data_IF_763825902988
#
_entry.id   IF_763825902988
#
_cell.length_a   1.000
_cell.length_b   1.000
_cell.length_c   1.000
_cell.angle_alpha   90.00
_cell.angle_beta   90.00
_cell.angle_gamma   90.00
#
_symmetry.space_group_name_H-M   'P 1'
#
loop_
_entity.id
_entity.type
_entity.pdbx_description
1 polymer ?
#
# COMPACT_ATOMS: atom_id res chain seq x y z
N UNK A 1 -22.72 10.70 24.41
CA UNK A 1 -21.52 11.22 22.97
C UNK A 1 -20.99 9.29 22.74
N UNK A 2 -21.78 8.52 22.31
CA UNK A 2 -20.88 7.19 22.21
C UNK A 2 -20.11 7.05 20.70
N UNK A 3 -18.96 6.52 20.96
CA UNK A 3 -18.01 6.53 19.80
C UNK A 3 -18.27 5.26 19.18
N UNK A 4 -19.52 5.43 18.21
CA UNK A 4 -19.41 3.55 17.61
C UNK A 4 -18.43 3.14 17.12
N UNK A 5 -17.56 1.99 17.14
CA UNK A 5 -16.75 1.53 16.34
C UNK A 5 -16.81 1.06 15.41
N UNK A 6 -16.32 1.24 14.22
CA UNK A 6 -16.10 0.89 12.96
C UNK A 6 -15.49 -0.49 12.60
N UNK A 7 -16.16 -1.43 13.11
CA UNK A 7 -15.52 -3.04 12.85
C UNK A 7 -16.14 -3.56 11.37
N UNK A 8 -14.40 -2.97 10.61
CA UNK A 8 -14.53 -3.75 9.38
C UNK A 8 -14.27 -5.07 9.24
N UNK A 9 -14.93 -6.21 8.72
CA UNK A 9 -14.78 -7.46 8.89
C UNK A 9 -14.39 -7.98 7.75
N UNK A 10 -12.89 -8.17 7.06
CA UNK A 10 -13.13 -8.89 5.92
C UNK A 10 -13.14 -10.52 5.80
N UNK A 11 -14.17 -11.08 5.13
CA UNK A 11 -14.15 -12.15 5.07
C UNK A 11 -14.13 -13.37 4.39
N UNK A 12 -12.94 -14.26 4.30
CA UNK A 12 -12.67 -14.95 3.09
C UNK A 12 -13.19 -15.78 2.16
N UNK A 13 -13.38 -15.34 0.70
CA UNK A 13 -14.68 -16.07 -0.05
C UNK A 13 -14.17 -17.91 0.24
N UNK A 14 -14.96 -18.28 -0.15
CA UNK A 14 -14.77 -20.07 0.04
C UNK A 14 -15.87 -20.06 -1.05
N UNK A 15 -15.05 -20.69 -2.10
CA UNK A 15 -15.62 -21.46 -3.39
C UNK A 15 -16.60 -22.49 -3.11
N UNK A 16 -17.42 -22.69 -2.95
CA UNK A 16 -18.33 -24.50 -2.88
C UNK A 16 -18.71 -24.99 -4.19
N UNK A 17 -18.05 -25.91 -4.96
CA UNK A 17 -18.54 -26.82 -5.70
C UNK A 17 -19.48 -27.42 -4.71
N UNK A 18 -20.86 -27.75 -5.14
CA UNK A 18 -21.74 -28.31 -4.01
C UNK A 18 -21.89 -29.14 -5.56
N UNK A 19 -21.92 -30.91 -5.36
CA UNK A 19 -22.56 -32.03 -5.61
C UNK A 19 -23.54 -32.12 -5.24
N UNK A 20 -24.61 -32.40 -5.58
CA UNK A 20 -26.22 -33.08 -5.46
C UNK A 20 -25.81 -34.46 -4.93
N UNK A 21 -26.16 -34.62 -3.56
CA UNK A 21 -26.28 -35.76 -2.36
C UNK A 21 -28.00 -35.51 -2.37
N UNK A 22 -29.00 -35.93 -3.25
CA UNK A 22 -30.15 -36.21 -2.50
C UNK A 22 -30.08 -36.80 -0.98
N UNK A 23 -30.86 -36.60 -0.20
CA UNK A 23 -31.37 -37.62 1.24
C UNK A 23 -32.90 -36.76 0.89
N UNK A 24 -33.51 -37.64 1.68
CA UNK A 24 -34.90 -37.82 1.62
C UNK A 24 -35.29 -36.97 2.36
N UNK A 25 -36.77 -36.49 2.27
CA UNK A 25 -37.76 -35.47 2.53
C UNK A 25 -38.42 -35.83 3.99
N UNK A 26 -38.15 -35.70 4.95
CA UNK A 26 -39.01 -35.39 6.15
C UNK A 26 -39.87 -34.17 5.91
N UNK A 27 -41.18 -34.52 5.86
CA UNK A 27 -42.30 -33.51 5.81
C UNK A 27 -41.80 -32.03 7.17
N UNK A 28 -40.85 -31.63 6.80
CA UNK A 28 -40.30 -30.40 7.16
C UNK A 28 -41.68 -28.83 6.30
N UNK A 29 -42.30 -28.33 7.02
CA UNK A 29 -43.33 -26.81 6.42
C UNK A 29 -42.40 -25.68 6.32
N UNK A 30 -42.73 -25.35 4.84
CA UNK A 30 -41.69 -24.75 4.40
C UNK A 30 -42.16 -23.12 5.48
N UNK A 31 -41.00 -22.69 5.31
CA UNK A 31 -40.81 -21.39 6.17
C UNK A 31 -40.81 -20.33 5.16
N UNK A 32 -41.75 -19.49 4.78
CA UNK A 32 -41.16 -18.34 3.94
C UNK A 32 -40.28 -16.97 4.46
N UNK A 33 -39.28 -16.89 4.47
CA UNK A 33 -38.63 -15.98 4.94
C UNK A 33 -39.09 -14.83 4.06
N UNK A 34 -38.62 -13.42 5.33
CA UNK A 34 -39.46 -12.36 5.21
C UNK A 34 -38.11 -11.76 4.23
N UNK A 35 -38.84 -10.30 3.96
CA UNK A 35 -37.53 -9.51 2.78
C UNK A 35 -37.10 -8.88 3.24
N UNK A 36 -35.79 -8.14 3.33
CA UNK A 36 -34.86 -7.78 4.06
C UNK A 36 -35.29 -6.25 3.71
N UNK A 37 -35.07 -5.31 4.88
CA UNK A 37 -35.61 -4.02 4.98
C UNK A 37 -34.43 -2.64 4.41
N UNK A 38 -34.75 -1.56 4.20
CA UNK A 38 -34.10 -0.65 4.11
C UNK A 38 -32.87 -1.01 2.99
N UNK A 39 -33.45 -2.18 1.90
CA UNK A 39 -32.16 -2.18 0.63
C UNK A 39 -31.71 -0.92 -0.14
N UNK A 40 -30.32 -0.20 0.18
CA UNK A 40 -29.67 0.47 -0.24
C UNK A 40 -28.46 0.35 -1.63
N UNK A 41 -27.79 0.66 -1.73
CA UNK A 41 -26.80 0.88 -2.41
C UNK A 41 -25.69 2.04 -1.76
N UNK A 42 -24.48 2.02 -1.33
CA UNK A 42 -23.67 2.86 -0.52
C UNK A 42 -22.03 2.66 -1.37
N UNK A 43 -22.24 4.01 -2.75
CA UNK A 43 -20.97 3.79 -3.33
C UNK A 43 -20.19 4.62 -2.41
N UNK A 44 -20.42 5.79 -2.12
CA UNK A 44 -19.72 6.82 -1.76
C UNK A 44 -18.37 6.69 -0.68
N UNK A 45 -17.10 7.29 -1.00
CA UNK A 45 -15.97 7.39 -0.73
C UNK A 45 -15.83 5.49 -0.51
N UNK A 46 -16.28 4.87 -1.60
CA UNK A 46 -16.18 3.11 -2.51
C UNK A 46 -15.23 3.44 -3.64
N UNK A 47 -14.37 4.06 -4.17
CA UNK A 47 -13.90 3.96 -5.45
C UNK A 47 -13.29 2.82 -6.02
N UNK A 48 -14.67 2.21 -7.27
CA UNK A 48 -14.26 0.85 -7.63
C UNK A 48 -15.26 -0.47 -7.21
N UNK A 49 -16.21 0.16 -5.92
CA UNK A 49 -16.71 -0.90 -5.19
C UNK A 49 -18.64 -0.31 -4.93
N UNK A 50 -19.05 -1.60 -4.64
CA UNK A 50 -20.37 -1.46 -4.13
C UNK A 50 -20.72 -2.13 -3.62
N UNK A 51 -21.56 -1.32 -2.00
CA UNK A 51 -21.78 -1.86 -0.95
C UNK A 51 -23.18 -1.86 -0.59
N UNK A 52 -23.73 -3.16 -0.99
CA UNK A 52 -25.59 -3.35 -0.68
C UNK A 52 -25.11 -3.81 1.17
N UNK A 53 -26.33 -2.33 1.78
CA UNK A 53 -26.88 -2.73 3.11
C UNK A 53 -28.08 -3.10 2.75
N UNK A 54 -28.45 -2.87 4.12
CA UNK A 54 -29.96 -3.51 4.45
C UNK A 54 -29.82 -3.77 6.06
N UNK A 55 -31.50 -4.21 6.63
CA UNK A 55 -31.29 -4.54 8.12
C UNK A 55 -32.74 -5.97 7.82
N UNK A 56 -32.27 -6.64 8.95
CA UNK A 56 -32.73 -7.62 8.94
C UNK A 56 -34.03 -7.74 10.05
N UNK A 57 -35.17 -8.23 9.47
CA UNK A 57 -36.88 -8.30 10.19
C UNK A 57 -36.23 -8.96 11.35
N UNK A 58 -36.76 -8.79 12.49
CA UNK A 58 -36.43 -9.58 14.03
C UNK A 58 -38.09 -10.19 14.06
N UNK A 59 -38.16 -11.11 12.78
CA UNK A 59 -39.10 -12.47 12.83
C UNK A 59 -38.78 -13.33 12.73
N UNK A 60 -37.18 -13.89 13.12
CA UNK A 60 -36.45 -14.66 12.94
C UNK A 60 -36.80 -16.02 11.98
N UNK A 61 -37.30 -15.26 10.63
CA UNK A 61 -37.52 -16.20 9.51
C UNK A 61 -36.24 -16.32 8.57
N UNK A 62 -35.62 -15.64 8.46
CA UNK A 62 -34.07 -15.26 7.89
C UNK A 62 -32.58 -16.38 8.48
N UNK A 63 -32.29 -17.56 7.45
CA UNK A 63 -31.63 -17.70 8.12
C UNK A 63 -30.09 -17.12 7.15
N UNK A 64 -30.13 -17.10 6.31
CA UNK A 64 -29.28 -16.09 4.99
C UNK A 64 -29.54 -15.51 4.41
N UNK A 65 -28.56 -14.77 3.68
CA UNK A 65 -29.29 -13.85 1.99
C UNK A 65 -28.32 -13.78 1.60
N UNK A 66 -29.12 -14.11 0.05
CA UNK A 66 -28.41 -14.48 -1.26
C UNK A 66 -28.36 -13.24 -1.91
N UNK A 67 -27.05 -12.56 -2.53
CA UNK A 67 -26.93 -11.72 -3.45
C UNK A 67 -26.33 -12.48 -4.90
N UNK A 68 -27.16 -12.01 -6.26
CA UNK A 68 -26.61 -12.33 -7.12
C UNK A 68 -26.70 -11.57 -8.10
N UNK A 69 -25.92 -11.09 -9.35
CA UNK A 69 -25.38 -10.26 -10.29
C UNK A 69 -24.88 -10.92 -11.32
N UNK A 70 -24.35 -10.26 -12.28
CA UNK A 70 -23.71 -10.32 -13.19
C UNK A 70 -22.38 -9.67 -12.78
N UNK A 71 -21.04 -10.40 -12.74
CA UNK A 71 -19.43 -9.41 -12.40
C UNK A 71 -18.85 -9.64 -14.08
N UNK A 72 -19.20 -8.20 -14.81
CA UNK A 72 -18.11 -7.66 -15.50
C UNK A 72 -16.99 -7.86 -15.95
N UNK A 73 -16.59 -7.75 -15.00
CA UNK A 73 -14.77 -8.44 -14.37
C UNK A 73 -14.48 -9.60 -14.88
N UNK A 74 -15.26 -10.74 -14.20
CA UNK A 74 -14.85 -12.10 -14.59
C UNK A 74 -16.35 -12.51 -15.62
N UNK A 75 -16.91 -11.44 -16.07
CA UNK A 75 -17.61 -12.21 -17.57
C UNK A 75 -18.41 -13.62 -17.19
N UNK A 76 -19.20 -13.31 -15.70
CA UNK A 76 -19.93 -14.50 -15.26
C UNK A 76 -21.22 -14.38 -13.97
N UNK A 77 -22.17 -14.97 -13.80
CA UNK A 77 -23.30 -14.58 -12.66
C UNK A 77 -22.37 -14.90 -11.30
N UNK A 78 -22.39 -14.43 -10.53
CA UNK A 78 -21.56 -14.34 -9.43
C UNK A 78 -22.98 -14.48 -8.11
N UNK A 79 -22.54 -15.42 -7.05
CA UNK A 79 -23.23 -15.06 -6.11
C UNK A 79 -22.52 -15.24 -4.71
N UNK A 80 -22.99 -13.99 -3.86
CA UNK A 80 -22.18 -13.94 -2.71
C UNK A 80 -23.60 -14.25 -1.50
N UNK A 81 -23.20 -15.01 -0.07
CA UNK A 81 -23.67 -14.94 0.97
C UNK A 81 -23.56 -14.81 2.19
N UNK A 82 -24.26 -13.85 2.73
CA UNK A 82 -24.85 -12.75 3.91
C UNK A 82 -25.04 -13.96 5.27
N UNK A 83 -24.88 -13.77 6.20
CA UNK A 83 -25.44 -14.89 7.17
C UNK A 83 -26.17 -13.89 8.07
N UNK A 84 -27.66 -14.10 8.75
CA UNK A 84 -28.44 -13.15 9.41
C UNK A 84 -28.46 -12.36 9.92
N UNK A 85 -26.43 -12.17 10.48
CA UNK A 85 -26.42 -11.60 11.25
C UNK A 85 -25.17 -10.12 10.28
N UNK A 86 -25.54 -10.14 9.27
CA UNK A 86 -24.37 -9.31 8.80
C UNK A 86 -25.69 -8.50 7.80
N UNK A 87 -25.30 -6.83 8.31
CA UNK A 87 -25.71 -6.11 7.58
C UNK A 87 -25.63 -5.38 6.11
N UNK A 88 -24.67 -6.35 5.24
CA UNK A 88 -23.97 -5.64 4.36
C UNK A 88 -22.91 -6.80 3.29
N UNK A 89 -22.97 -6.38 2.60
CA UNK A 89 -22.10 -7.50 1.70
C UNK A 89 -21.55 -6.20 0.54
N UNK A 90 -19.90 -6.04 0.69
CA UNK A 90 -19.15 -5.81 -0.32
C UNK A 90 -19.05 -6.30 -1.63
N UNK A 91 -19.30 -5.69 -2.70
CA UNK A 91 -19.00 -6.20 -4.18
C UNK A 91 -17.53 -5.52 -4.49
N UNK A 92 -16.42 -6.40 -4.95
CA UNK A 92 -15.55 -5.70 -5.42
C UNK A 92 -15.69 -5.87 -6.98
N UNK A 93 -14.43 -4.72 -7.73
CA UNK A 93 -14.22 -4.41 -8.83
C UNK A 93 -15.71 -4.14 -9.79
N UNK A 94 -16.56 -3.49 -9.32
CA UNK A 94 -17.37 -3.31 -9.68
C UNK A 94 -17.49 -1.79 -10.66
N UNK A 95 -16.09 -1.28 -10.63
CA UNK A 95 -15.56 -0.27 -11.45
C UNK A 95 -16.43 0.68 -12.55
N UNK A 96 -16.23 1.96 -12.54
CA UNK A 96 -17.57 2.63 -12.89
C UNK A 96 -17.49 2.33 -14.76
N UNK A 97 -16.44 2.06 -15.30
CA UNK A 97 -16.38 1.73 -16.84
C UNK A 97 -17.42 0.54 -17.23
N UNK A 98 -17.94 -0.07 -16.49
CA UNK A 98 -18.87 -1.35 -16.73
C UNK A 98 -20.32 -0.82 -16.41
N UNK A 99 -20.56 0.28 -16.36
CA UNK A 99 -21.68 0.85 -15.83
C UNK A 99 -22.91 0.55 -14.50
N UNK A 100 -24.00 0.34 -14.99
CA UNK A 100 -24.85 0.23 -14.37
C UNK A 100 -25.06 -1.46 -13.87
N UNK A 101 -24.28 -1.87 -12.58
CA UNK A 101 -24.98 -3.02 -12.14
C UNK A 101 -26.35 -3.83 -11.94
N UNK A 102 -27.07 -4.55 -11.89
CA UNK A 102 -28.51 -4.90 -11.21
C UNK A 102 -28.21 -6.13 -10.56
N UNK A 103 -28.22 -5.63 -8.90
CA UNK A 103 -28.01 -7.54 -8.30
C UNK A 103 -29.59 -7.35 -7.56
N UNK A 104 -29.56 -8.65 -7.62
CA UNK A 104 -31.18 -9.35 -6.94
C UNK A 104 -30.41 -9.89 -5.65
N UNK A 105 -31.42 -9.56 -4.68
CA UNK A 105 -30.99 -9.85 -3.66
C UNK A 105 -32.53 -10.62 -2.78
N UNK A 106 -32.22 -11.82 -1.83
CA UNK A 106 -33.34 -12.71 -2.17
C UNK A 106 -33.02 -13.43 -0.09
N UNK A 107 -33.66 -13.63 0.61
CA UNK A 107 -33.89 -14.18 1.99
C UNK A 107 -34.45 -15.82 1.98
N UNK A 108 -33.26 -16.60 2.74
CA UNK A 108 -33.63 -17.88 2.50
C UNK A 108 -33.74 -18.03 3.88
N UNK A 109 -34.88 -19.56 4.13
CA UNK A 109 -35.28 -19.33 5.28
C UNK A 109 -34.12 -21.12 6.15
N UNK A 110 -34.33 -21.19 7.35
CA UNK A 110 -33.90 -22.39 8.00
C UNK A 110 -33.89 -23.95 7.18
N UNK A 111 -34.92 -23.65 6.41
CA UNK A 111 -36.07 -25.04 5.89
C UNK A 111 -35.37 -24.64 4.09
N UNK A 112 -34.22 -24.00 3.81
CA UNK A 112 -34.18 -24.09 2.45
C UNK A 112 -35.04 -22.85 1.07
N UNK A 113 -36.21 -22.41 2.05
CA UNK A 113 -37.18 -21.97 1.00
C UNK A 113 -36.72 -20.35 0.34
N UNK A 114 -36.90 -19.67 -0.25
CA UNK A 114 -36.37 -18.88 -1.02
C UNK A 114 -37.30 -17.64 -0.57
N UNK A 115 -37.15 -16.41 -0.44
CA UNK A 115 -38.10 -15.63 -0.05
C UNK A 115 -38.87 -14.59 -1.37
N UNK A 116 -38.90 -13.07 -1.39
CA UNK A 116 -39.48 -12.71 -2.69
C UNK A 116 -37.68 -11.98 -3.18
N UNK A 117 -37.97 -11.91 -4.30
CA UNK A 117 -36.74 -11.38 -4.85
C UNK A 117 -36.39 -9.45 -5.03
N UNK A 118 -36.01 -9.39 -4.41
CA UNK A 118 -35.43 -7.28 -4.36
C UNK A 118 -35.05 -6.94 -5.37
N UNK A 119 -34.53 -6.72 -6.00
CA UNK A 119 -33.66 -5.87 -7.23
C UNK A 119 -33.18 -4.43 -6.98
N UNK A 120 -32.21 -4.15 -6.66
CA UNK A 120 -31.65 -3.33 -6.69
C UNK A 120 -30.16 -2.57 -7.86
N UNK A 121 -30.02 -1.66 -8.01
CA UNK A 121 -29.25 -1.16 -9.21
C UNK A 121 -28.74 0.21 -8.60
N UNK A 122 -26.87 0.04 -9.06
CA UNK A 122 -26.02 0.81 -8.18
C UNK A 122 -24.80 1.13 -9.65
N UNK A 123 -24.07 2.46 -9.39
CA UNK A 123 -23.30 2.56 -10.41
C UNK A 123 -21.99 2.49 -9.64
N UNK A 124 -20.86 2.12 -9.50
CA UNK A 124 -19.47 2.47 -8.68
C UNK A 124 -18.90 4.02 -8.65
N UNK A 125 -18.45 4.39 -8.37
CA UNK A 125 -17.40 5.13 -8.25
C UNK A 125 -15.77 4.80 -8.89
N UNK A 126 -15.45 5.70 -9.72
CA UNK A 126 -13.94 5.49 -10.75
C UNK A 126 -13.24 4.73 -9.53
N UNK A 127 -12.88 3.23 -10.20
CA UNK A 127 -11.47 3.01 -9.55
C UNK A 127 -10.38 3.68 -9.53
N UNK A 128 -9.38 3.93 -8.18
CA UNK A 128 -7.94 4.65 -8.34
C UNK A 128 -7.17 4.27 -9.47
N UNK A 129 -6.81 5.21 -10.05
CA UNK A 129 -5.56 4.61 -10.55
C UNK A 129 -4.47 4.02 -9.90
N UNK A 130 -3.97 2.97 -10.33
CA UNK A 130 -2.71 2.50 -8.95
C UNK A 130 -1.12 1.90 -10.02
N UNK A 131 -0.35 2.45 -9.09
CA UNK A 131 1.16 2.38 -9.46
C UNK A 131 1.74 0.48 -9.00
N UNK A 132 1.71 0.17 -9.95
CA UNK A 132 2.36 -1.00 -10.14
C UNK A 132 3.93 -1.08 -10.19
N UNK A 133 4.54 -1.29 -9.25
CA UNK A 133 5.96 -1.35 -9.48
C UNK A 133 6.85 -2.89 -9.65
N UNK A 134 7.43 -2.97 -10.72
CA UNK A 134 8.27 -3.47 -11.54
C UNK A 134 9.88 -4.07 -11.07
N UNK A 135 10.65 -4.12 -12.13
CA UNK A 135 12.10 -4.82 -11.34
C UNK A 135 12.38 -3.25 -10.96
N UNK A 136 13.67 -3.93 -10.14
CA UNK A 136 14.19 -2.65 -9.79
C UNK A 136 15.39 -2.88 -10.00
N UNK A 137 16.50 -2.21 -10.76
CA UNK A 137 17.87 -2.61 -11.30
C UNK A 137 18.94 -1.27 -10.40
N UNK A 138 19.73 -1.84 -10.23
CA UNK A 138 20.99 -0.77 -9.62
C UNK A 138 21.32 -0.29 -10.81
N UNK A 139 21.52 1.03 -10.09
CA UNK A 139 22.37 2.13 -10.67
C UNK A 139 24.26 2.03 -9.99
N UNK A 140 24.88 1.74 -11.24
CA UNK A 140 26.88 1.64 -10.72
C UNK A 140 26.88 3.19 -10.64
N UNK A 141 26.81 3.48 -9.57
CA UNK A 141 27.07 5.03 -9.22
C UNK A 141 28.64 4.65 -9.20
N UNK A 142 29.30 5.96 -9.75
CA UNK A 142 30.66 6.36 -9.51
C UNK A 142 31.39 7.76 -8.63
N UNK A 143 32.58 7.99 -8.09
CA UNK A 143 32.79 8.37 -7.03
C UNK A 143 32.61 9.74 -7.49
N UNK A 144 32.85 10.14 -9.03
CA UNK A 144 32.16 11.34 -9.10
C UNK A 144 30.80 12.15 -9.35
N UNK A 145 30.09 11.18 -8.83
CA UNK A 145 28.74 11.65 -8.60
C UNK A 145 28.08 11.81 -7.50
N UNK A 146 28.89 11.72 -6.56
CA UNK A 146 29.24 11.39 -4.88
C UNK A 146 29.43 12.97 -4.40
N UNK A 147 28.82 13.42 -3.40
CA UNK A 147 29.07 14.72 -2.83
C UNK A 147 28.43 14.90 -2.02
N UNK A 148 29.04 15.51 -0.74
CA UNK A 148 28.55 15.59 1.09
C UNK A 148 29.15 16.93 1.25
N UNK A 149 27.85 17.84 2.13
CA UNK A 149 28.83 19.12 2.68
C UNK A 149 29.28 18.89 4.05
N UNK A 150 29.67 17.85 4.88
CA UNK A 150 30.15 17.49 5.64
C UNK A 150 31.22 16.25 5.39
N UNK A 151 32.27 16.20 4.31
CA UNK A 151 32.87 15.35 4.56
C UNK A 151 34.63 15.41 6.13
N UNK A 152 34.35 14.24 6.69
CA UNK A 152 35.21 14.00 7.63
C UNK A 152 36.57 13.79 7.02
N UNK A 153 37.86 14.87 7.56
CA UNK A 153 39.34 14.78 7.04
C UNK A 153 40.04 13.97 6.60
N UNK A 154 40.17 12.82 8.10
CA UNK A 154 41.07 11.89 8.33
C UNK A 154 40.80 10.75 7.78
N UNK A 155 39.14 10.39 8.00
CA UNK A 155 38.69 8.74 7.69
C UNK A 155 37.79 8.63 7.27
N UNK A 156 36.71 8.06 6.59
CA UNK A 156 35.79 7.70 5.98
C UNK A 156 35.44 8.71 4.87
N UNK A 157 36.32 8.53 3.60
CA UNK A 157 36.06 8.95 2.71
C UNK A 157 34.46 8.79 1.86
N UNK A 158 33.70 9.99 1.27
CA UNK A 158 32.55 9.35 0.30
C UNK A 158 32.58 7.86 -0.59
N UNK A 159 33.32 7.76 -1.17
CA UNK A 159 33.98 6.59 -2.06
C UNK A 159 33.65 4.97 -1.32
N UNK A 160 33.59 5.11 0.22
CA UNK A 160 33.50 3.69 1.07
C UNK A 160 31.71 4.00 0.69
N UNK A 161 30.83 4.67 0.38
CA UNK A 161 29.72 4.48 0.63
C UNK A 161 29.48 3.19 -0.72
N UNK A 162 30.50 3.11 -1.69
CA UNK A 162 29.90 2.60 -2.98
C UNK A 162 30.89 1.98 -3.64
N UNK A 163 31.88 1.53 -2.55
CA UNK A 163 33.28 0.39 -2.90
C UNK A 163 32.73 -0.86 -2.86
N UNK A 164 31.74 -1.30 -2.41
CA UNK A 164 31.27 -2.95 -2.39
C UNK A 164 31.66 -3.52 -0.98
N UNK A 165 31.98 -2.60 -0.04
CA UNK A 165 32.53 -3.43 1.14
C UNK A 165 31.98 -2.79 2.18
N UNK A 166 30.73 -3.36 2.79
CA UNK A 166 29.84 -3.16 3.91
C UNK A 166 30.23 -3.65 4.95
N UNK A 167 31.87 -4.12 5.55
CA UNK A 167 32.06 -3.88 6.45
C UNK A 167 32.19 -2.69 7.28
N UNK A 168 32.31 -3.07 8.55
CA UNK A 168 32.86 -1.32 9.66
C UNK A 168 33.99 -0.90 9.65
N UNK A 169 34.85 -1.81 9.13
CA UNK A 169 36.33 -1.17 8.21
C UNK A 169 36.54 0.27 6.97
N UNK A 170 35.20 -0.24 6.13
CA UNK A 170 35.05 0.64 5.11
C UNK A 170 33.65 1.01 5.39
N UNK A 171 34.16 2.48 5.17
CA UNK A 171 32.72 3.63 5.53
C UNK A 171 32.56 4.60 5.42
N UNK A 172 32.01 5.97 4.79
CA UNK A 172 31.60 7.27 5.17
C UNK A 172 31.31 7.85 6.32
N UNK A 173 32.24 8.56 6.75
CA UNK A 173 31.80 9.49 7.86
C UNK A 173 31.74 10.82 7.79
N UNK A 174 30.58 11.32 8.21
CA UNK A 174 30.21 12.93 8.08
C UNK A 174 31.28 13.44 9.49
N UNK A 175 31.46 14.80 8.93
CA UNK A 175 32.60 15.05 9.99
C UNK A 175 31.96 15.46 11.57
N UNK A 176 32.98 14.84 12.16
CA UNK A 176 32.74 14.70 13.71
C UNK A 176 33.52 16.20 14.49
N UNK A 177 34.66 16.65 13.86
CA UNK A 177 35.55 17.31 14.34
C UNK A 177 35.75 18.39 13.32
N UNK A 178 36.41 19.53 14.00
CA UNK A 178 36.43 21.25 13.77
C UNK A 178 36.60 21.29 12.19
N UNK A 179 36.33 22.38 11.29
CA UNK A 179 34.94 22.57 11.39
C UNK A 179 33.59 21.63 11.19
N UNK A 180 32.70 21.53 12.11
CA UNK A 180 31.31 20.65 12.07
C UNK A 180 30.38 22.12 11.40
N UNK A 181 30.12 21.52 9.65
CA UNK A 181 29.05 22.20 9.65
C UNK A 181 28.04 22.51 10.05
N UNK A 182 26.79 23.46 10.12
CA UNK A 182 25.63 23.61 10.19
C UNK A 182 24.49 22.29 9.82
N UNK A 183 23.98 21.37 10.74
CA UNK A 183 22.93 20.31 10.57
C UNK A 183 21.76 20.85 9.32
N UNK A 184 21.59 19.95 8.44
CA UNK A 184 21.42 18.27 8.30
C UNK A 184 23.19 18.40 7.85
N UNK A 185 23.42 17.15 7.83
CA UNK A 185 24.74 16.72 6.88
C UNK A 185 24.21 15.65 5.87
N UNK A 186 24.75 15.81 5.17
CA UNK A 186 24.04 14.88 3.85
C UNK A 186 24.79 14.76 2.76
N UNK A 187 24.63 13.66 2.18
CA UNK A 187 25.55 13.70 0.65
C UNK A 187 24.68 13.29 -0.18
N UNK A 188 24.88 13.84 -1.62
CA UNK A 188 24.03 13.93 -2.70
C UNK A 188 24.93 12.77 -3.70
N UNK A 189 24.11 12.53 -4.64
CA UNK A 189 24.45 11.65 -6.06
C UNK A 189 23.68 12.18 -6.95
N UNK A 190 24.39 12.96 -8.17
CA UNK A 190 24.57 13.03 -9.43
C UNK A 190 24.10 11.71 -10.41
N UNK A 191 22.91 11.56 -10.49
CA UNK A 191 22.13 10.13 -11.04
C UNK A 191 22.46 10.53 -12.52
N UNK A 192 23.23 11.47 -13.01
CA UNK A 192 23.40 11.59 -14.59
C UNK A 192 22.56 11.38 -15.61
N UNK A 193 21.28 10.98 -15.52
CA UNK A 193 19.80 11.22 -15.76
C UNK A 193 19.08 11.31 -15.16
N UNK A 194 17.88 11.58 -15.46
CA UNK A 194 16.53 11.58 -14.66
C UNK A 194 15.84 10.23 -14.28
N UNK A 195 14.93 10.05 -12.99
CA UNK A 195 14.35 9.03 -12.30
C UNK A 195 13.89 9.51 -11.86
N UNK A 196 12.39 8.62 -11.91
CA UNK A 196 10.97 8.93 -11.35
C UNK A 196 10.64 8.04 -10.00
N UNK A 197 10.84 6.89 -10.29
CA UNK A 197 10.97 5.60 -9.06
C UNK A 197 12.56 5.46 -8.67
N UNK A 198 12.29 5.43 -7.43
CA UNK A 198 13.62 4.43 -6.96
C UNK A 198 13.30 4.14 -5.55
N UNK A 199 14.61 3.27 -5.01
CA UNK A 199 15.06 3.00 -3.40
C UNK A 199 16.44 2.72 -3.25
N UNK A 200 16.70 2.84 -2.25
CA UNK A 200 17.98 2.58 -1.83
C UNK A 200 18.58 1.09 -0.85
N UNK A 201 19.59 1.05 -0.79
CA UNK A 201 19.69 -0.18 0.44
C UNK A 201 21.10 1.04 1.36
N UNK A 202 21.09 0.30 2.57
CA UNK A 202 21.88 1.41 3.16
C UNK A 202 22.44 -0.06 4.42
N UNK A 203 24.08 0.48 4.70
CA UNK A 203 24.59 -0.38 5.71
C UNK A 203 25.25 0.32 6.88
N UNK A 204 25.02 0.31 8.01
CA UNK A 204 25.30 0.86 9.19
C UNK A 204 27.16 0.61 9.40
N UNK A 205 27.79 1.27 9.85
CA UNK A 205 29.26 1.35 9.98
C UNK A 205 28.95 -0.08 11.69
N UNK A 206 28.29 0.75 12.40
CA UNK A 206 27.90 -0.05 13.91
C UNK A 206 26.56 0.16 14.59
N UNK A 207 26.28 -0.22 15.49
CA UNK A 207 24.85 0.34 16.23
C UNK A 207 25.25 1.61 16.69
N UNK A 208 26.02 2.88 16.48
CA UNK A 208 26.07 3.99 16.76
C UNK A 208 25.55 5.22 15.70
N UNK A 209 25.53 6.16 15.98
CA UNK A 209 25.27 7.80 14.73
C UNK A 209 24.52 6.96 13.64
N UNK A 210 23.31 5.87 14.01
CA UNK A 210 22.61 5.56 12.83
C UNK A 210 21.68 6.07 12.47
N UNK A 211 21.60 6.88 11.15
CA UNK A 211 20.26 7.38 11.08
C UNK A 211 18.99 6.94 11.32
N UNK A 212 18.03 8.03 11.80
CA UNK A 212 16.71 7.77 12.45
C UNK A 212 15.85 8.52 12.30
N UNK A 213 15.75 9.60 11.48
CA UNK A 213 15.14 10.93 10.83
C UNK A 213 16.04 11.08 9.22
N UNK A 214 15.05 11.02 8.12
CA UNK A 214 15.96 11.42 6.96
C UNK A 214 15.16 11.91 6.01
N UNK A 215 15.61 12.94 5.48
CA UNK A 215 14.82 13.51 4.18
C UNK A 215 15.58 12.90 3.00
N UNK A 216 14.81 12.51 2.48
CA UNK A 216 15.22 12.43 1.16
C UNK A 216 14.51 13.06 0.09
N UNK A 217 15.45 13.95 -0.81
CA UNK A 217 15.41 15.07 -1.50
C UNK A 217 15.63 15.15 -2.92
N UNK A 218 14.60 15.57 -3.92
CA UNK A 218 15.42 15.77 -5.20
C UNK A 218 15.41 16.72 -5.66
N UNK A 219 16.10 16.67 -6.62
CA UNK A 219 16.46 18.21 -7.96
C UNK A 219 16.69 18.00 -9.48
N UNK A 220 17.02 18.73 -9.82
CA UNK A 220 16.95 18.61 -11.29
C UNK A 220 18.28 19.50 -11.97
N UNK A 221 18.27 20.28 -11.03
CA UNK A 221 19.50 21.64 -11.01
C UNK A 221 20.76 21.32 -9.98
N UNK A 222 20.61 20.32 -8.76
CA UNK A 222 21.34 20.26 -8.10
C UNK A 222 21.70 21.60 -6.95
N UNK A 223 20.90 22.07 -6.82
CA UNK A 223 20.53 23.71 -5.81
C UNK A 223 19.79 23.71 -5.37
N UNK A 224 18.75 23.53 -5.96
CA UNK A 224 17.12 23.80 -5.38
C UNK A 224 16.57 22.29 -5.61
N UNK A 225 16.63 22.21 -3.87
CA UNK A 225 16.04 20.27 -3.71
C UNK A 225 14.28 20.53 -2.77
N UNK A 226 13.86 19.87 -3.32
CA UNK A 226 12.07 19.36 -2.56
C UNK A 226 12.28 18.49 -2.02
N UNK A 227 11.55 17.90 -1.16
CA UNK A 227 11.21 16.63 -0.14
C UNK A 227 10.19 15.58 -1.52
N UNK A 228 11.35 14.51 -1.44
CA UNK A 228 10.43 13.30 -1.75
C UNK A 228 9.61 12.45 -0.91
N UNK A 229 10.47 12.25 0.50
CA UNK A 229 10.12 11.56 1.05
C UNK A 229 11.09 11.76 2.39
N UNK A 230 9.62 11.89 3.78
CA UNK A 230 10.86 11.70 5.42
C UNK A 230 10.64 10.58 5.69
N UNK A 231 11.75 9.67 6.23
CA UNK A 231 11.59 8.46 6.55
C UNK A 231 11.95 8.42 7.84
N UNK A 232 11.60 8.24 9.02
CA UNK A 232 11.47 8.09 10.10
C UNK A 232 11.28 6.84 10.79
N UNK A 233 12.06 6.42 12.37
CA UNK A 233 11.74 5.07 12.72
C UNK A 233 10.64 4.66 13.13
N UNK A 234 9.78 5.75 13.80
CA UNK A 234 8.16 5.39 13.94
C UNK A 234 7.47 4.96 12.83
N UNK A 235 7.97 5.61 11.39
CA UNK A 235 6.90 5.85 10.60
C UNK A 235 7.32 4.71 9.74
N UNK A 236 8.78 4.21 9.83
CA UNK A 236 9.59 2.78 8.76
C UNK A 236 9.90 2.03 9.44
N UNK A 237 10.46 1.77 10.88
CA UNK A 237 11.04 1.16 11.70
C UNK A 237 12.40 1.74 11.32
N UNK A 238 13.55 0.39 11.88
CA UNK A 238 14.77 0.75 11.54
C UNK A 238 15.56 1.50 10.43
N UNK A 239 15.96 2.51 10.01
CA UNK A 239 16.21 3.30 8.75
C UNK A 239 17.49 2.54 8.24
N UNK A 240 18.34 1.99 9.11
CA UNK A 240 19.92 1.17 8.72
C UNK A 240 20.17 0.36 9.92
N UNK A 241 20.68 -0.55 9.96
CA UNK A 241 21.48 -1.48 10.09
C UNK A 241 22.65 -2.19 10.39
N UNK A 242 23.63 -2.89 10.87
CA UNK A 242 24.56 -3.33 10.58
C UNK A 242 24.52 -4.60 9.28
N UNK A 243 22.96 -4.72 9.44
CA UNK A 243 23.04 -5.77 8.18
C UNK A 243 22.09 -4.62 6.81
N UNK A 244 22.14 -5.12 6.15
CA UNK A 244 21.25 -4.51 4.51
C UNK A 244 20.12 -4.15 4.71
N UNK A 245 19.92 -2.78 4.63
CA UNK A 245 18.74 -2.36 5.45
C UNK A 245 17.73 -1.49 3.59
N UNK A 246 16.69 -1.70 3.28
CA UNK A 246 16.07 -1.79 1.92
C UNK A 246 15.07 -0.53 2.08
N UNK A 247 15.28 0.61 1.60
CA UNK A 247 13.85 1.86 1.94
C UNK A 247 12.87 0.89 1.07
N UNK A 248 11.53 1.46 1.31
CA UNK A 248 10.41 1.27 0.32
C UNK A 248 10.97 2.72 -1.11
N UNK A 249 9.93 2.05 -2.09
CA UNK A 249 9.83 2.33 -3.25
C UNK A 249 9.33 3.85 -2.71
N UNK A 250 10.20 5.16 -3.50
CA UNK A 250 10.20 6.60 -3.30
C UNK A 250 9.69 7.04 -5.05
N UNK A 251 9.29 8.49 -4.58
CA UNK A 251 9.29 9.07 -6.20
C UNK A 251 8.04 9.23 -6.51
N UNK A 252 8.01 9.48 -8.34
CA UNK A 252 6.65 10.19 -8.59
C UNK A 252 6.81 10.09 -10.05
N UNK A 253 6.09 9.28 -10.96
CA UNK A 253 6.23 9.66 -12.36
C UNK A 253 5.98 10.84 -12.94
N UNK A 254 5.39 11.75 -12.60
CA UNK A 254 5.27 12.84 -13.03
C UNK A 254 6.19 14.22 -12.43
N UNK A 255 7.34 13.67 -11.27
CA UNK A 255 8.28 14.44 -10.71
C UNK A 255 9.75 13.73 -11.47
N UNK A 256 10.01 14.11 -12.14
CA UNK A 256 11.71 13.09 -12.46
C UNK A 256 12.59 13.68 -11.65
N UNK A 257 13.88 12.92 -10.87
CA UNK A 257 14.76 14.03 -10.27
C UNK A 257 16.56 13.22 -11.54
N UNK A 258 17.12 14.36 -11.25
CA UNK A 258 18.62 13.82 -11.66
C UNK A 258 19.21 13.37 -10.12
N UNK A 259 19.46 14.45 -9.56
CA UNK A 259 19.75 14.84 -8.04
C UNK A 259 18.91 13.76 -7.09
N UNK A 260 19.58 13.19 -6.45
CA UNK A 260 19.11 12.42 -5.03
C UNK A 260 19.76 12.80 -3.64
N UNK A 261 19.06 13.34 -3.00
CA UNK A 261 20.21 13.92 -1.50
C UNK A 261 19.35 13.34 -0.38
N UNK A 262 20.75 12.48 0.42
CA UNK A 262 20.35 12.06 1.44
C UNK A 262 20.65 12.72 2.75
N UNK A 263 19.29 13.57 3.60
CA UNK A 263 19.85 14.57 4.37
C UNK A 263 19.36 13.76 5.92
N UNK A 264 20.49 13.74 6.90
CA UNK A 264 20.36 13.17 8.14
C UNK A 264 19.93 14.09 9.34
N UNK A 265 18.78 14.71 9.79
CA UNK A 265 17.91 15.41 10.42
C UNK A 265 18.52 14.94 12.09
N UNK A 266 18.43 13.62 11.94
CA UNK A 266 18.61 13.01 13.49
C UNK A 266 19.35 11.55 13.42
N UNK A 267 20.08 11.23 14.39
CA UNK A 267 20.60 9.80 14.58
C UNK A 267 20.46 9.02 15.69
N UNK A 268 20.33 7.64 15.77
CA UNK A 268 19.92 7.08 17.11
C UNK A 268 20.81 7.46 18.57
N UNK A 269 21.93 8.35 18.27
CA UNK A 269 22.64 9.03 19.69
C UNK A 269 22.26 10.12 19.85
N UNK A 270 21.37 10.91 19.36
CA UNK A 270 21.30 12.46 18.74
C UNK A 270 22.49 12.88 18.26
N UNK A 271 23.69 12.49 18.00
CA UNK A 271 24.36 13.04 16.97
C UNK A 271 24.32 13.74 15.78
N UNK A 272 24.95 14.83 15.27
CA UNK A 272 25.10 15.53 13.78
C UNK A 272 25.52 15.17 13.03
N UNK A 273 26.33 14.33 13.34
CA UNK A 273 26.95 13.26 12.26
C UNK A 273 26.56 11.87 12.26
N UNK A 274 27.17 11.22 11.26
CA UNK A 274 26.35 9.95 11.14
C UNK A 274 27.81 8.96 9.98
N UNK A 275 27.50 7.63 9.88
CA UNK A 275 28.47 6.76 9.05
C UNK A 275 27.86 5.81 8.79
N UNK A 276 28.15 5.29 7.51
CA UNK A 276 27.45 4.38 6.49
C UNK A 276 27.88 3.35 5.46
N UNK A 277 28.77 2.31 5.67
CA UNK A 277 29.26 1.51 5.27
C UNK A 277 28.85 1.17 3.67
N UNK A 278 28.18 1.24 3.24
CA UNK A 278 27.56 0.95 2.02
C UNK A 278 26.14 1.78 1.65
N UNK A 279 26.23 1.83 0.52
CA UNK A 279 25.12 2.53 -0.22
C UNK A 279 24.66 2.32 -1.49
N UNK A 280 23.60 1.49 -1.71
CA UNK A 280 23.33 1.49 -3.51
C UNK A 280 21.86 1.88 -4.05
N UNK A 281 21.85 2.56 -5.00
CA UNK A 281 21.18 3.82 -5.61
C UNK A 281 19.65 2.53 -6.24
N UNK A 282 18.89 1.96 -6.58
CA UNK A 282 18.10 1.28 -7.48
C UNK A 282 17.05 2.14 -8.06
N UNK A 283 17.08 2.25 -9.75
CA UNK A 283 16.05 2.31 -10.57
C UNK A 283 15.24 1.74 -10.63
N UNK A 284 13.37 1.88 -10.19
CA UNK A 284 12.56 0.86 -9.98
C UNK A 284 11.60 1.12 -10.99
N UNK A 285 11.30 0.32 -12.31
CA UNK A 285 10.52 0.22 -13.33
C UNK A 285 8.99 0.28 -12.51
N UNK A 286 7.78 1.26 -13.18
CA UNK A 286 6.63 1.29 -12.40
C UNK A 286 5.73 1.64 -13.95
N UNK A 287 4.64 0.76 -13.76
CA UNK A 287 3.36 1.30 -15.06
C UNK A 287 2.09 1.38 -13.87
N UNK A 288 1.85 2.55 -15.01
CA UNK A 288 0.17 3.03 -14.13
C UNK A 288 -0.95 2.18 -14.81
N UNK A 289 -1.58 1.41 -14.05
CA UNK A 289 -3.02 0.42 -14.15
C UNK A 289 -4.14 1.38 -13.94
N UNK A 290 -4.49 1.92 -15.18
CA UNK A 290 -5.88 2.92 -14.61
C UNK A 290 -7.08 1.40 -14.90
N UNK A 291 -7.57 0.93 -13.56
CA UNK A 291 -8.53 -0.04 -13.84
C UNK A 291 -9.62 0.27 -15.00
N UNK A 292 -10.22 1.26 -14.96
CA UNK A 292 -11.24 2.31 -15.79
C UNK A 292 -11.04 2.48 -17.46
N UNK A 293 -9.74 1.92 -17.34
CA UNK A 293 -9.17 2.41 -19.10
C UNK A 293 -8.71 0.84 -19.40
N UNK A 294 -8.41 0.18 -18.68
CA UNK A 294 -8.57 -1.51 -19.05
C UNK A 294 -9.60 -2.35 -19.87
#
# INVERSE_FOLDING_TARGET
>A
MTIMKKNIFLLAVTLLLIGFASCSDEDTKPIIPSDVIDLSADTQDKPGYIVLRWATPDDNTIRYIKVSYYDYLLEQDVVRLASVYADSVLIPDTRKKFGEYEFKVQSYSETGDAGNVQTIKAVSEPAPVQVVFGESKQIALTVDQLSTNAQEKSEGPIANLIDGDASANSYFHSTWNNPIPAAPHWFQIDVKKEITYFKYESVARNGSNIPDDVDIMGSNDGVHFELIENLTKAKNGMLMSTSPYTSPVMGNNSKPYRYIRYSVNHTNTGSVFFSMSEFKLFEVDASVVDPEAD
#
